data_IF_897342104996
#
_entry.id   IF_897342104996
#
_cell.length_a   1.000
_cell.length_b   1.000
_cell.length_c   1.000
_cell.angle_alpha   90.00
_cell.angle_beta   90.00
_cell.angle_gamma   90.00
#
_symmetry.space_group_name_H-M   'P 1'
#
loop_
_entity.id
_entity.type
_entity.pdbx_description
1 polymer ?
#
# COMPACT_ATOMS: atom_id res chain seq x y z
N UNK A 1 0.32 14.55 -1.14
CA UNK A 1 0.40 13.56 -1.79
C UNK A 1 -0.57 13.86 -3.10
N UNK A 2 -2.20 13.63 -2.86
CA UNK A 2 -3.18 13.65 -3.34
C UNK A 2 -4.04 15.25 -3.45
N UNK A 3 -3.63 15.95 -2.38
CA UNK A 3 -4.36 17.12 -2.15
C UNK A 3 -3.37 18.03 -3.17
N UNK A 4 -2.24 18.02 -3.56
CA UNK A 4 -1.42 18.72 -4.49
C UNK A 4 -1.75 18.39 -5.74
N UNK A 5 -2.10 17.06 -6.14
CA UNK A 5 -2.65 17.00 -7.27
C UNK A 5 -1.35 15.77 -8.07
N UNK A 6 -0.95 15.29 -7.08
CA UNK A 6 0.31 14.22 -7.05
C UNK A 6 0.15 13.12 -7.23
N UNK A 7 0.05 12.51 -8.34
CA UNK A 7 -0.18 10.85 -8.16
C UNK A 7 0.56 10.31 -7.39
N UNK A 8 -0.23 9.18 -6.22
CA UNK A 8 1.46 8.17 -5.49
C UNK A 8 1.93 7.52 -6.23
N UNK A 9 3.03 6.74 -5.96
CA UNK A 9 4.12 6.17 -6.57
C UNK A 9 4.18 5.02 -6.35
N UNK A 10 4.92 4.33 -6.41
CA UNK A 10 5.42 2.50 -6.04
C UNK A 10 5.88 2.96 -4.70
N UNK A 11 6.57 3.74 -4.71
CA UNK A 11 7.45 4.03 -2.98
C UNK A 11 6.38 4.43 -2.00
N UNK A 12 5.79 5.39 -2.16
CA UNK A 12 4.64 5.87 -1.39
C UNK A 12 3.40 5.05 -0.84
N UNK A 13 3.25 4.01 -1.92
CA UNK A 13 2.33 2.85 -1.31
C UNK A 13 3.24 2.23 -0.45
N UNK A 14 4.19 1.65 -1.13
CA UNK A 14 5.43 1.19 0.11
C UNK A 14 5.17 1.71 1.65
N UNK A 15 5.52 2.49 1.69
CA UNK A 15 5.23 3.45 2.99
C UNK A 15 4.18 3.32 3.34
N UNK A 16 3.32 3.66 2.60
CA UNK A 16 2.15 3.41 3.26
C UNK A 16 1.33 1.77 3.86
N UNK A 17 1.79 0.79 3.20
CA UNK A 17 1.29 -0.14 4.07
C UNK A 17 2.68 -0.71 5.35
N UNK A 18 3.53 -0.45 4.47
CA UNK A 18 4.89 -0.76 5.97
C UNK A 18 3.85 -0.18 7.69
N UNK A 19 3.47 1.73 7.14
CA UNK A 19 2.82 1.69 8.16
C UNK A 19 1.42 1.20 8.26
N UNK A 20 0.80 0.73 8.15
CA UNK A 20 -0.17 0.07 8.07
C UNK A 20 -0.25 -1.46 8.53
N UNK A 21 1.22 -1.92 8.46
CA UNK A 21 1.92 -3.18 8.86
C UNK A 21 2.15 -3.24 10.31
N UNK A 22 2.98 -2.32 10.63
CA UNK A 22 3.47 -1.54 12.15
C UNK A 22 2.08 -1.36 13.30
N UNK A 23 1.27 -0.68 12.48
CA UNK A 23 0.03 -0.35 13.24
C UNK A 23 -1.26 -1.89 13.26
N UNK A 24 -1.07 -2.70 13.05
CA UNK A 24 -2.26 -3.55 12.96
C UNK A 24 -3.33 -3.20 11.80
N UNK A 25 -2.96 -2.38 11.01
CA UNK A 25 -4.41 -1.65 10.02
C UNK A 25 -5.21 -2.59 9.19
N UNK A 26 -4.36 -3.72 8.84
CA UNK A 26 -4.98 -4.87 7.76
C UNK A 26 -6.15 -4.71 6.80
N UNK A 27 -7.10 -4.15 7.54
CA UNK A 27 -8.27 -3.78 6.43
C UNK A 27 -7.99 -2.40 5.90
N UNK A 28 -7.12 -1.86 6.32
CA UNK A 28 -6.47 -0.72 5.03
C UNK A 28 -5.57 -0.54 4.23
N UNK A 29 -5.04 -1.47 4.93
CA UNK A 29 -3.95 -2.04 4.11
C UNK A 29 -4.16 -2.98 3.24
N UNK A 30 -4.87 -3.62 2.81
CA UNK A 30 -5.61 -4.92 2.05
C UNK A 30 -6.85 -3.33 0.95
N UNK A 31 -7.48 -2.60 1.55
CA UNK A 31 -8.03 -0.91 0.48
C UNK A 31 -7.14 -0.78 -0.26
N UNK A 32 -5.84 -0.63 0.00
CA UNK A 32 -4.69 0.57 -0.06
C UNK A 32 -4.30 -0.48 -1.68
N UNK A 33 -3.77 -1.54 -0.85
CA UNK A 33 -3.51 -2.37 -1.73
C UNK A 33 -3.96 -2.82 -3.44
N UNK A 34 -5.71 -3.25 -2.89
CA UNK A 34 -6.47 -2.93 -4.29
C UNK A 34 -6.41 -1.55 -4.90
N UNK A 35 -6.53 -0.32 -4.42
CA UNK A 35 -6.47 0.91 -4.89
C UNK A 35 -4.88 0.64 -6.05
N UNK A 36 -4.33 0.85 -5.41
CA UNK A 36 -2.75 0.54 -6.15
C UNK A 36 -2.81 -0.11 -7.09
N UNK A 37 -3.58 -1.19 -7.71
CA UNK A 37 -3.54 -2.17 -8.48
C UNK A 37 -4.78 -1.21 -9.66
N UNK A 38 -5.92 -1.36 -9.10
CA UNK A 38 -6.83 -0.93 -9.91
C UNK A 38 -7.04 0.36 -10.16
N UNK A 39 -6.73 1.72 -9.23
CA UNK A 39 -6.92 3.41 -9.95
C UNK A 39 -5.80 3.65 -10.22
N UNK A 40 -4.58 3.11 -9.10
CA UNK A 40 -2.88 3.51 -9.82
C UNK A 40 -2.94 2.53 -10.52
N UNK A 41 -2.80 1.41 -11.14
CA UNK A 41 -2.60 0.72 -12.28
C UNK A 41 -0.79 0.16 -11.58
N UNK A 42 -0.62 0.44 -10.60
CA UNK A 42 0.47 0.06 -9.95
C UNK A 42 1.03 -1.23 -9.79
N UNK A 43 2.05 -1.78 -10.50
CA UNK A 43 2.35 -3.23 -10.14
C UNK A 43 2.90 -3.89 -9.03
N UNK A 44 2.43 -4.68 -7.89
CA UNK A 44 2.65 -5.07 -7.02
C UNK A 44 3.99 -5.80 -7.46
N UNK A 45 5.34 -5.55 -7.04
CA UNK A 45 6.60 -5.94 -6.18
C UNK A 45 6.40 -7.44 -5.54
N UNK A 46 7.10 -7.57 -5.14
CA UNK A 46 7.50 -8.62 -3.65
C UNK A 46 7.64 -7.66 -2.84
N UNK A 47 7.89 -6.68 -2.15
CA UNK A 47 8.07 -6.21 -1.32
C UNK A 47 6.85 -5.62 -0.95
N UNK A 48 5.91 -5.42 -1.62
CA UNK A 48 4.43 -4.84 -1.33
C UNK A 48 3.94 -6.37 -0.85
N UNK A 49 3.82 -7.60 -1.36
CA UNK A 49 3.00 -8.69 -0.75
C UNK A 49 3.79 -9.10 0.30
N UNK A 50 4.82 -8.75 0.98
CA UNK A 50 5.67 -9.07 2.37
C UNK A 50 4.94 -8.13 3.42
N UNK A 51 4.77 -6.46 2.92
CA UNK A 51 3.85 -6.12 3.60
C UNK A 51 2.73 -6.32 4.21
N UNK A 52 2.36 -7.06 3.55
CA UNK A 52 0.92 -7.68 3.58
C UNK A 52 0.79 -8.78 4.37
N UNK A 53 1.84 -10.20 4.06
CA UNK A 53 1.98 -11.07 5.06
C UNK A 53 2.44 -10.60 6.55
N UNK A 54 3.17 -9.89 6.33
CA UNK A 54 3.77 -9.23 7.72
C UNK A 54 2.63 -8.28 8.88
N UNK A 55 1.53 -7.81 8.26
CA UNK A 55 0.43 -7.78 8.83
C UNK A 55 -0.73 -8.91 9.31
N UNK A 56 -0.70 -10.00 9.00
CA UNK A 56 -1.49 -10.89 9.37
C UNK A 56 -0.35 -12.13 9.98
N UNK A 57 0.95 -11.61 10.68
CA UNK A 57 1.94 -12.26 11.61
C UNK A 57 1.28 -11.93 13.05
#
# INVERSE_FOLDING_TARGET
>A
MLVNGVSPDGVTFLGLLTACSHAGLVNQGLMFFKAMKKVYWIVPETQYHACLVDMYG
#
